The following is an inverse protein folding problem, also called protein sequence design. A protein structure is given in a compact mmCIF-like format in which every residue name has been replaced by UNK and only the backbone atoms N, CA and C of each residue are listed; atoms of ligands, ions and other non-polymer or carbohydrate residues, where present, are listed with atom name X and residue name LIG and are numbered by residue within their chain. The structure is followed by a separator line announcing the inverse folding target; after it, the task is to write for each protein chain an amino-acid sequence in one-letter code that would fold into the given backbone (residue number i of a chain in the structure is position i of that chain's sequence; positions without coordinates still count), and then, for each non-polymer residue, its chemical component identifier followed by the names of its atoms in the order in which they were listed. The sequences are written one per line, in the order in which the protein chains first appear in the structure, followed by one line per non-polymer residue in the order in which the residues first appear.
data_IF_332708503285
#
_entry.id   IF_332708503285
#
_cell.length_a   1.000
_cell.length_b   1.000
_cell.length_c   1.000
_cell.angle_alpha   90.00
_cell.angle_beta   90.00
_cell.angle_gamma   90.00
#
_symmetry.space_group_name_H-M   'P 1'
#
loop_
_entity.id
_entity.type
_entity.pdbx_description
1 polymer ?
#
# COMPACT_ATOMS: atom_id res chain seq x y z
N UNK A 1 -3.56 -1.76 26.38
CA UNK A 1 -3.07 -1.17 25.19
C UNK A 1 -2.08 0.11 25.94
N UNK A 2 -0.27 -0.26 25.12
CA UNK A 2 0.86 0.11 25.81
C UNK A 2 0.93 1.94 25.74
N UNK A 3 2.19 2.35 26.29
CA UNK A 3 2.28 3.71 26.18
C UNK A 3 2.68 3.48 24.26
N UNK A 4 2.62 5.07 24.03
CA UNK A 4 3.14 5.10 22.56
C UNK A 4 4.60 5.81 22.63
N UNK A 5 5.54 5.10 21.88
CA UNK A 5 6.82 5.38 21.50
C UNK A 5 6.95 6.17 21.14
N UNK A 6 8.34 7.04 20.97
CA UNK A 6 9.10 8.00 20.64
C UNK A 6 8.98 8.10 18.72
N UNK A 7 9.30 7.06 18.49
CA UNK A 7 9.75 7.08 16.97
C UNK A 7 8.26 7.00 16.41
N UNK A 8 7.46 6.09 16.72
CA UNK A 8 5.74 6.01 16.27
C UNK A 8 4.76 7.22 16.42
N UNK A 9 5.28 7.69 17.68
CA UNK A 9 5.00 9.37 17.78
C UNK A 9 4.62 10.05 16.82
N UNK A 10 6.39 9.89 15.92
CA UNK A 10 6.40 11.25 15.64
C UNK A 10 6.75 11.18 14.11
N UNK A 11 6.31 9.87 13.53
CA UNK A 11 5.52 8.67 12.22
C UNK A 11 4.17 9.53 12.48
N UNK A 12 3.39 9.48 13.64
CA UNK A 12 2.10 9.64 13.46
C UNK A 12 1.61 10.93 13.24
N UNK A 13 2.85 12.04 14.10
CA UNK A 13 2.72 13.33 13.73
C UNK A 13 2.62 13.64 12.63
N UNK A 14 4.33 13.41 11.54
CA UNK A 14 4.60 13.38 10.41
C UNK A 14 3.07 13.15 9.31
N UNK A 15 2.06 12.01 9.35
CA UNK A 15 1.41 11.74 9.37
C UNK A 15 0.13 12.57 8.93
N UNK A 16 -0.35 13.34 10.18
CA UNK A 16 -1.19 14.31 10.49
C UNK A 16 -0.67 15.18 9.80
N UNK A 17 0.68 15.91 9.66
CA UNK A 17 1.08 17.04 9.17
C UNK A 17 0.77 16.99 7.56
N UNK A 18 1.25 15.94 7.24
CA UNK A 18 0.93 15.67 5.50
C UNK A 18 -0.65 15.78 5.44
N UNK A 19 -1.36 15.03 5.99
CA UNK A 19 -2.72 14.68 5.82
C UNK A 19 -3.21 16.46 5.89
N UNK A 20 -3.09 17.03 6.87
CA UNK A 20 -3.23 18.64 7.05
C UNK A 20 -3.03 19.30 6.08
N UNK A 21 -1.73 18.80 5.67
CA UNK A 21 -1.10 19.73 4.84
C UNK A 21 -2.29 19.73 3.11
N UNK A 22 -2.48 18.20 2.89
CA UNK A 22 -3.38 18.35 1.53
C UNK A 22 -4.70 18.95 2.02
N UNK A 23 -5.70 19.31 3.26
CA UNK A 23 -6.36 19.89 3.56
C UNK A 23 -6.53 21.11 3.05
N UNK A 24 -5.35 21.78 3.41
CA UNK A 24 -4.81 23.12 3.22
C UNK A 24 -4.52 23.52 1.55
N UNK A 25 -3.82 22.52 1.22
CA UNK A 25 -3.62 23.20 0.01
C UNK A 25 -4.14 22.07 -1.38
N UNK A 26 -4.66 21.12 -1.10
CA UNK A 26 -5.53 20.38 -2.23
C UNK A 26 -4.76 19.90 -2.83
N UNK A 27 -5.43 19.78 -3.78
CA UNK A 27 -4.50 18.69 -5.41
C UNK A 27 -2.99 19.23 -5.63
N UNK A 28 -2.20 19.92 -4.95
CA UNK A 28 -1.16 20.32 -4.91
C UNK A 28 0.09 19.54 -4.52
N UNK A 29 -0.57 19.17 -2.79
CA UNK A 29 0.36 18.24 -2.15
C UNK A 29 -0.24 16.94 -2.50
N UNK A 30 -1.08 16.97 -2.71
CA UNK A 30 -1.87 15.03 -3.18
C UNK A 30 -0.72 15.10 -4.27
N UNK A 31 -0.52 15.48 -5.84
CA UNK A 31 0.15 15.11 -6.88
C UNK A 31 1.97 15.05 -6.16
N UNK A 32 2.17 16.27 -5.44
CA UNK A 32 3.41 15.90 -5.51
C UNK A 32 3.83 14.86 -4.78
N UNK A 33 3.23 14.55 -3.53
CA UNK A 33 3.71 13.41 -2.68
C UNK A 33 2.88 12.01 -2.47
N UNK A 34 1.35 11.87 -3.41
CA UNK A 34 1.11 10.60 -3.94
C UNK A 34 2.21 9.72 -4.63
N UNK A 35 2.24 8.52 -4.67
CA UNK A 35 2.84 7.63 -5.85
C UNK A 35 2.14 7.45 -6.80
N UNK A 36 2.50 8.46 -8.02
CA UNK A 36 2.09 7.77 -9.36
C UNK A 36 2.58 6.59 -9.71
N UNK A 37 2.28 5.63 -11.02
CA UNK A 37 2.96 4.58 -11.77
C UNK A 37 4.27 5.45 -12.24
N UNK A 38 5.28 5.11 -12.56
CA UNK A 38 6.47 5.37 -12.67
C UNK A 38 6.62 5.60 -14.56
N UNK A 39 5.91 5.84 -15.29
CA UNK A 39 5.73 6.15 -16.40
C UNK A 39 4.62 7.55 -16.64
N UNK A 40 4.01 7.50 -15.33
CA UNK A 40 2.72 8.63 -15.42
C UNK A 40 3.76 10.26 -15.27
N UNK A 41 3.32 11.29 -16.28
CA UNK A 41 3.91 12.55 -15.96
C UNK A 41 3.91 13.05 -14.64
N UNK A 42 3.19 12.69 -13.68
CA UNK A 42 3.62 13.25 -12.25
C UNK A 42 4.19 12.37 -11.30
N UNK A 43 4.84 11.35 -11.57
CA UNK A 43 5.78 10.63 -10.93
C UNK A 43 7.22 11.49 -10.56
N UNK A 44 7.42 11.63 -9.49
CA UNK A 44 8.29 11.95 -8.68
C UNK A 44 9.44 10.87 -8.23
N UNK A 45 10.66 11.15 -7.66
CA UNK A 45 11.87 10.15 -7.24
C UNK A 45 11.37 9.75 -5.76
N UNK A 46 11.04 11.09 -4.96
CA UNK A 46 10.24 11.04 -3.68
C UNK A 46 9.55 10.34 -3.25
N UNK A 47 8.54 10.03 -4.33
CA UNK A 47 7.07 9.36 -3.97
C UNK A 47 7.24 8.00 -3.26
N UNK A 48 8.01 7.07 -3.44
CA UNK A 48 7.79 5.80 -3.25
C UNK A 48 8.27 5.97 -1.76
N UNK A 49 8.54 7.04 -1.31
CA UNK A 49 8.48 7.65 0.38
C UNK A 49 7.48 8.38 1.00
N UNK A 50 7.40 9.17 0.11
CA UNK A 50 6.54 10.16 0.63
C UNK A 50 5.04 9.35 0.63
N UNK A 51 4.95 8.54 -0.55
CA UNK A 51 3.46 8.36 -0.04
C UNK A 51 2.83 7.86 1.22
N UNK A 52 3.79 6.64 1.61
CA UNK A 52 3.73 6.28 2.97
C UNK A 52 3.02 7.23 4.48
N UNK A 53 2.96 8.64 3.90
CA UNK A 53 2.56 9.79 4.90
C UNK A 53 1.24 10.47 4.25
N UNK A 54 1.19 9.99 2.96
CA UNK A 54 -0.47 10.56 2.46
C UNK A 54 -1.77 9.70 2.95
N UNK A 55 -2.61 10.38 2.35
CA UNK A 55 -3.86 9.70 3.13
C UNK A 55 -5.12 10.23 2.18
N UNK A 56 -5.70 9.42 1.61
CA UNK A 56 -6.78 9.56 0.93
C UNK A 56 -8.51 10.19 2.09
N UNK A 57 -8.19 10.11 3.22
CA UNK A 57 -9.77 10.69 3.99
C UNK A 57 -9.34 10.28 5.30
N UNK A 58 -10.21 10.51 6.07
CA UNK A 58 -10.20 10.86 7.45
C UNK A 58 -10.34 9.39 8.31
N UNK A 59 -10.93 8.70 7.80
CA UNK A 59 -11.11 6.76 8.47
C UNK A 59 -9.61 6.36 7.93
N UNK A 60 -9.07 6.22 6.79
CA UNK A 60 -8.24 6.13 6.25
C UNK A 60 -6.94 6.69 7.59
N UNK A 61 -6.51 7.70 7.49
CA UNK A 61 -5.57 8.03 8.83
C UNK A 61 -5.96 7.35 10.08
N UNK A 62 -7.11 7.43 10.41
CA UNK A 62 -7.22 7.18 11.68
C UNK A 62 -6.79 5.52 12.27
N UNK A 63 -7.13 4.77 11.18
CA UNK A 63 -6.93 3.28 11.04
C UNK A 63 -5.60 2.91 10.74
N UNK A 64 -4.81 3.86 10.09
CA UNK A 64 -3.74 3.72 9.95
C UNK A 64 -2.79 3.98 11.13
N UNK A 65 -3.14 5.36 11.77
CA UNK A 65 -2.53 5.52 13.17
C UNK A 65 -3.05 4.99 14.19
N UNK A 66 -4.25 4.50 14.36
CA UNK A 66 -4.30 3.78 15.12
C UNK A 66 -3.60 1.86 15.16
N UNK A 67 -3.30 1.39 13.94
CA UNK A 67 -2.97 0.35 13.54
C UNK A 67 -1.04 0.41 13.74
N UNK A 68 -0.45 1.63 13.60
CA UNK A 68 0.99 1.75 13.82
C UNK A 68 1.06 2.14 15.39
N UNK A 69 0.58 2.71 15.87
CA UNK A 69 0.34 2.93 17.65
C UNK A 69 -0.09 1.17 17.87
N UNK A 70 -1.14 0.93 17.70
CA UNK A 70 -1.13 -0.70 18.10
C UNK A 70 -0.30 -1.86 18.31
N UNK A 71 0.06 -1.66 17.16
CA UNK A 71 1.25 -2.52 16.65
C UNK A 71 3.06 -2.43 16.46
N UNK A 72 2.77 -0.82 16.25
CA UNK A 72 3.66 -0.45 16.05
C UNK A 72 4.46 -0.07 17.33
N UNK A 73 4.37 0.26 17.90
CA UNK A 73 4.65 0.33 19.73
C UNK A 73 5.42 -0.49 20.46
N UNK A 74 4.92 -1.74 20.20
CA UNK A 74 5.44 -2.83 20.88
C UNK A 74 6.30 -3.20 20.40
N UNK A 75 6.85 -3.10 18.61
CA UNK A 75 7.78 -3.22 18.33
C UNK A 75 9.27 -2.47 18.41
N UNK A 76 8.93 -1.20 18.42
CA UNK A 76 9.77 -0.11 18.66
C UNK A 76 10.46 -0.34 20.06
N UNK A 77 9.26 -0.76 21.09
CA UNK A 77 9.72 -0.84 22.41
C UNK A 77 10.97 -2.16 22.55
N UNK A 78 10.81 -3.57 21.58
CA UNK A 78 11.84 -4.54 21.85
C UNK A 78 12.68 -4.42 21.31
N UNK A 79 12.74 -3.72 19.77
CA UNK A 79 13.54 -3.62 18.56
C UNK A 79 14.40 -2.51 18.57
N UNK A 80 13.95 -1.27 19.44
CA UNK A 80 15.29 0.11 19.84
C UNK A 80 14.44 0.78 17.89
N UNK A 81 14.68 2.23 18.30
CA UNK A 81 14.13 2.75 17.57
C UNK A 81 15.00 2.84 15.50
N UNK A 82 16.30 2.49 15.88
CA UNK A 82 16.95 2.43 14.22
C UNK A 82 16.43 1.54 14.07
N UNK A 83 16.16 0.15 14.62
CA UNK A 83 15.56 -1.23 13.59
C UNK A 83 14.30 -1.13 13.33
N UNK A 84 13.17 -0.60 14.13
CA UNK A 84 12.21 -0.46 13.84
C UNK A 84 12.11 0.42 12.76
N UNK A 85 12.85 1.78 12.27
CA UNK A 85 12.49 2.87 11.18
C UNK A 85 12.91 1.99 10.31
N UNK A 86 14.20 1.52 10.21
CA UNK A 86 14.81 0.37 8.86
C UNK A 86 13.44 -0.91 8.37
N UNK A 87 12.93 -1.15 9.64
CA UNK A 87 11.66 -2.08 8.98
C UNK A 87 10.23 -1.70 8.32
N UNK A 88 10.17 -0.53 9.08
CA UNK A 88 9.53 0.12 8.71
C UNK A 88 9.05 0.88 6.98
N UNK A 89 10.25 1.46 6.79
CA UNK A 89 10.39 2.09 5.72
C UNK A 89 10.94 1.01 4.51
N UNK A 90 11.61 0.05 4.80
CA UNK A 90 12.02 -0.95 4.00
C UNK A 90 10.39 -2.23 3.54
N UNK A 91 9.63 -1.86 4.58
CA UNK A 91 8.49 -2.96 4.61
C UNK A 91 7.68 -1.98 3.82
N UNK A 92 7.33 -0.58 3.79
CA UNK A 92 6.84 0.51 2.92
C UNK A 92 7.33 0.44 1.28
N UNK A 93 8.87 0.30 1.38
CA UNK A 93 9.28 0.51 -0.11
C UNK A 93 8.97 -1.18 -1.06
N UNK A 94 9.00 -1.76 -0.51
CA UNK A 94 9.07 -3.47 -0.79
C UNK A 94 7.21 -2.90 -1.18
N UNK A 95 6.33 -2.43 -0.16
CA UNK A 95 4.99 -2.29 -0.57
C UNK A 95 4.60 -1.79 -2.33
N UNK A 96 4.78 -0.20 -1.82
CA UNK A 96 5.64 0.35 -3.66
C UNK A 96 5.46 -0.45 -4.23
N UNK A 97 7.08 -1.32 -4.20
CA UNK A 97 7.75 -2.19 -5.67
C UNK A 97 6.78 -3.35 -6.50
N UNK A 98 5.89 -3.70 -5.24
CA UNK A 98 5.11 -5.27 -5.43
C UNK A 98 3.87 -4.11 -6.24
N UNK A 99 3.39 -2.94 -5.43
CA UNK A 99 2.24 -2.35 -6.45
C UNK A 99 2.53 -1.95 -7.49
N UNK A 100 4.03 -1.40 -8.17
CA UNK A 100 4.28 -0.90 -8.80
C UNK A 100 4.32 -2.14 -9.80
N UNK A 101 5.19 -2.77 -9.63
CA UNK A 101 5.32 -4.36 -10.27
C UNK A 101 4.03 -4.84 -11.17
N UNK A 102 3.04 -4.70 -10.49
CA UNK A 102 1.79 -5.02 -10.89
C UNK A 102 1.04 -4.46 -11.52
N UNK A 103 1.24 -2.96 -11.57
CA UNK A 103 0.63 -1.94 -12.30
C UNK A 103 1.03 -2.23 -13.42
N UNK A 104 2.68 -2.47 -13.52
CA UNK A 104 3.49 -2.13 -15.19
C UNK A 104 2.98 -3.68 -15.74
N UNK A 105 2.72 -4.78 -15.17
CA UNK A 105 2.01 -5.66 -15.52
C UNK A 105 0.95 -5.68 -16.18
N UNK A 106 -0.45 -5.47 -15.65
CA UNK A 106 -1.92 -4.83 -15.96
C UNK A 106 -1.90 -3.31 -17.20
N UNK A 107 -0.78 -2.83 -17.11
CA UNK A 107 -0.81 -1.79 -17.99
C UNK A 107 -0.27 -2.03 -19.39
N UNK A 108 1.24 -3.05 -19.46
CA UNK A 108 1.74 -3.56 -20.58
C UNK A 108 0.95 -4.74 -20.75
N UNK A 109 0.18 -5.50 -20.28
CA UNK A 109 -1.04 -6.63 -21.28
C UNK A 109 -1.82 -5.94 -21.85
N UNK A 110 -2.55 -4.79 -21.10
CA UNK A 110 -3.71 -3.96 -22.10
C UNK A 110 -3.08 -3.70 -23.14
N UNK A 111 -1.94 -2.92 -23.62
CA UNK A 111 -0.84 -1.84 -24.47
C UNK A 111 -0.66 -2.89 -25.78
N UNK A 112 -0.20 -4.19 -24.71
CA UNK A 112 0.04 -5.24 -25.92
C UNK A 112 -1.04 -5.61 -26.83
N UNK A 113 -2.35 -5.54 -26.29
CA UNK A 113 -3.72 -6.23 -26.57
C UNK A 113 -4.17 -4.95 -27.40
N UNK A 114 -3.68 -3.85 -27.36
CA UNK A 114 -4.30 -2.74 -27.96
C UNK A 114 -3.25 -2.55 -29.33
N UNK A 115 -2.09 -2.68 -29.56
CA UNK A 115 -1.15 -2.55 -29.94
C UNK A 115 -1.25 -3.59 -31.24
N UNK A 116 -1.70 -5.09 -30.56
CA UNK A 116 -2.39 -6.04 -31.49
C UNK A 116 -2.98 -5.84 -32.21
N UNK A 117 -4.14 -4.93 -31.70
CA UNK A 117 -5.18 -4.22 -32.32
C UNK A 117 -5.15 -3.00 -33.36
N UNK A 118 -4.34 -2.92 -33.62
CA UNK A 118 -3.56 -1.65 -34.67
C UNK A 118 -3.24 -0.80 -34.31
N UNK A 119 -3.62 0.03 -32.95
CA UNK A 119 -3.18 1.20 -32.29
C UNK A 119 -1.38 1.28 -32.22
N UNK A 120 -1.31 2.56 -32.39
CA UNK A 120 -0.38 2.95 -32.49
C UNK A 120 -0.08 3.23 -30.71
N UNK A 121 1.44 3.31 -30.26
CA UNK A 121 1.64 3.60 -29.33
C UNK A 121 1.45 5.05 -28.72
N UNK A 122 1.48 5.86 -29.66
CA UNK A 122 0.96 7.20 -29.25
C UNK A 122 -0.21 7.81 -29.01
N UNK A 123 -0.88 7.19 -29.66
CA UNK A 123 -2.56 6.67 -29.65
C UNK A 123 -2.88 6.14 -27.70
N UNK A 124 -2.50 5.20 -27.20
CA UNK A 124 -2.35 4.76 -25.94
C UNK A 124 -1.97 5.96 -25.10
N UNK A 125 -0.60 6.14 -25.48
CA UNK A 125 0.15 7.24 -24.51
C UNK A 125 -0.85 8.57 -24.50
N UNK A 126 -1.74 9.14 -25.77
CA UNK A 126 -2.83 9.81 -25.78
C UNK A 126 -3.78 10.29 -24.67
N UNK A 127 -4.26 8.37 -24.64
CA UNK A 127 -4.87 8.18 -24.15
C UNK A 127 -5.11 7.86 -22.85
N UNK A 128 -3.97 7.44 -22.00
CA UNK A 128 -3.58 7.38 -21.02
C UNK A 128 -3.34 8.36 -19.81
N UNK A 129 -2.72 9.71 -20.62
CA UNK A 129 -2.22 10.92 -20.27
C UNK A 129 -3.69 11.80 -20.42
N UNK A 130 -4.38 12.13 -21.09
CA UNK A 130 -5.13 13.00 -21.39
C UNK A 130 -6.98 12.20 -21.52
N UNK A 131 -6.71 11.49 -21.39
CA UNK A 131 -8.28 10.32 -21.01
C UNK A 131 -8.99 10.57 -22.52
N UNK A 132 -8.26 11.19 -23.64
CA UNK A 132 -8.71 11.77 -25.21
C UNK A 132 -8.15 10.50 -26.15
N UNK A 133 -9.09 10.14 -26.92
CA UNK A 133 -8.38 8.88 -27.55
C UNK A 133 -9.25 7.44 -27.67
N UNK A 134 -10.18 6.75 -28.53
CA UNK A 134 -10.95 5.85 -28.34
C UNK A 134 -12.03 5.62 -29.05
N UNK A 135 -11.23 5.68 -30.32
CA UNK A 135 -13.26 5.37 -31.24
C UNK A 135 -13.92 3.77 -30.41
N UNK A 136 -15.20 3.69 -30.51
CA UNK A 136 -15.73 2.80 -30.25
C UNK A 136 -15.22 1.04 -30.44
N UNK A 137 -14.56 1.41 -31.46
CA UNK A 137 -13.46 0.27 -32.36
C UNK A 137 -12.72 -0.32 -31.25
N UNK A 138 -12.22 0.49 -30.43
CA UNK A 138 -10.94 -0.09 -29.15
C UNK A 138 -11.85 -1.12 -28.13
N UNK A 139 -13.23 -1.29 -28.63
CA UNK A 139 -14.16 -2.17 -27.70
C UNK A 139 -13.97 -3.60 -28.32
N UNK A 140 -13.93 -3.57 -29.29
CA UNK A 140 -14.44 -4.91 -30.12
C UNK A 140 -12.70 -5.04 -30.15
N UNK A 141 -11.47 -5.11 -29.31
CA UNK A 141 -10.28 -5.52 -29.06
C UNK A 141 -10.25 -5.76 -27.79
N UNK A 142 -10.15 -4.65 -27.09
CA UNK A 142 -10.32 -5.41 -25.61
C UNK A 142 -11.28 -4.56 -24.78
N UNK A 143 -11.79 -5.36 -23.94
CA UNK A 143 -12.62 -5.42 -22.87
C UNK A 143 -12.70 -4.02 -22.28
N UNK A 144 -13.95 -3.44 -21.79
CA UNK A 144 -13.74 -1.92 -20.96
C UNK A 144 -13.63 -1.84 -19.94
N UNK A 145 -13.58 -2.96 -19.14
CA UNK A 145 -12.87 -3.25 -18.01
C UNK A 145 -11.38 -3.50 -17.81
N UNK A 146 -10.75 -4.16 -18.95
CA UNK A 146 -9.20 -3.91 -18.80
C UNK A 146 -8.68 -2.91 -19.58
N UNK A 147 -9.44 -1.84 -19.92
CA UNK A 147 -9.20 -0.26 -20.66
C UNK A 147 -9.55 0.48 -19.07
N UNK A 148 -10.75 0.45 -18.54
CA UNK A 148 -10.78 0.91 -16.93
C UNK A 148 -9.94 0.86 -15.88
N UNK A 149 -9.47 -0.67 -15.89
CA UNK A 149 -8.21 -1.00 -15.18
C UNK A 149 -6.51 -0.49 -15.26
N UNK A 150 -6.66 -0.46 -17.12
CA UNK A 150 -5.32 0.16 -17.18
C UNK A 150 -4.94 1.62 -16.73
N UNK A 151 -5.87 2.48 -17.52
CA UNK A 151 -6.52 3.90 -16.95
C UNK A 151 -6.51 3.85 -15.24
N UNK A 152 -7.17 3.37 -14.74
CA UNK A 152 -6.61 3.67 -13.12
C UNK A 152 -5.50 3.36 -12.29
N UNK A 153 -5.20 2.67 -13.54
CA UNK A 153 -3.66 1.72 -12.79
C UNK A 153 -2.79 2.69 -13.04
N UNK A 154 -2.72 3.47 -14.23
CA UNK A 154 -1.70 4.63 -14.71
C UNK A 154 -2.23 6.12 -13.58
N UNK A 155 -3.51 6.23 -13.52
CA UNK A 155 -3.49 7.77 -13.13
C UNK A 155 -3.66 7.69 -11.57
N UNK A 156 -4.30 6.78 -10.87
CA UNK A 156 -4.65 6.68 -9.54
C UNK A 156 -3.26 6.14 -8.47
N UNK A 157 -2.90 7.57 -7.93
CA UNK A 157 -1.55 7.22 -7.31
C UNK A 157 -2.02 6.20 -6.19
N UNK A 158 -1.03 5.81 -5.63
CA UNK A 158 -1.22 4.61 -4.49
C UNK A 158 -0.47 5.98 -2.75
N UNK A 159 -1.51 5.52 -2.08
CA UNK A 159 -1.36 6.63 -0.60
C UNK A 159 -1.47 5.58 0.11
N UNK A 160 -0.59 6.36 1.41
CA UNK A 160 -1.06 5.77 3.22
C UNK A 160 0.27 4.80 3.49
N UNK A 161 0.28 4.89 4.86
CA UNK A 161 1.41 4.16 5.44
C UNK A 161 0.85 2.68 5.55
N UNK A 162 -0.24 2.28 4.92
CA UNK A 162 -0.82 0.64 5.59
C UNK A 162 0.33 -0.44 4.84
N UNK A 163 0.87 -0.08 3.81
CA UNK A 163 2.09 -0.99 3.59
C UNK A 163 3.22 -1.42 3.94
N UNK A 164 3.89 -0.37 4.73
CA UNK A 164 4.31 -0.37 6.13
C UNK A 164 3.68 -0.99 7.01
N UNK A 165 2.50 -0.57 7.43
CA UNK A 165 2.13 -1.47 8.10
C UNK A 165 1.57 -2.92 8.60
N UNK A 166 1.01 -3.20 7.39
CA UNK A 166 1.10 -4.49 6.69
C UNK A 166 2.69 -5.32 7.46
N UNK A 167 3.64 -4.52 6.92
CA UNK A 167 4.85 -5.11 7.46
C UNK A 167 5.29 -5.56 8.90
N UNK A 168 4.52 -4.33 9.77
CA UNK A 168 4.48 -4.38 11.10
C UNK A 168 3.55 -5.13 11.68
N UNK A 169 2.72 -5.75 11.38
CA UNK A 169 1.29 -6.27 11.70
C UNK A 169 1.77 -7.95 11.43
N UNK A 170 2.57 -8.09 9.94
CA UNK A 170 3.05 -9.21 10.05
C UNK A 170 4.40 -9.70 11.02
N UNK A 171 5.16 -8.83 11.72
CA UNK A 171 6.12 -8.86 12.80
C UNK A 171 5.24 -9.01 14.12
N UNK A 172 4.69 -8.36 14.28
CA UNK A 172 3.91 -8.26 15.39
C UNK A 172 3.36 -9.82 16.01
N UNK A 173 2.45 -10.03 14.74
CA UNK A 173 1.46 -11.85 14.63
C UNK A 173 2.65 -12.68 14.94
N UNK A 174 4.21 -12.66 14.45
CA UNK A 174 5.55 -13.61 14.69
C UNK A 174 5.61 -13.72 16.00
N UNK A 175 6.11 -12.08 16.36
CA UNK A 175 6.25 -11.82 17.96
C UNK A 175 5.40 -11.96 19.37
N UNK A 176 3.95 -11.73 18.84
CA UNK A 176 2.99 -11.75 19.41
C UNK A 176 1.85 -12.91 19.22
N UNK A 177 1.61 -14.00 18.76
CA UNK A 177 1.00 -14.98 18.08
C UNK A 177 -0.53 -15.07 18.55
N UNK A 178 -0.03 -14.88 20.28
CA UNK A 178 -1.51 -15.54 21.09
C UNK A 178 -2.00 -14.20 21.63
N UNK A 179 -1.77 -13.19 21.36
CA UNK A 179 -2.15 -11.66 21.55
C UNK A 179 -3.60 -11.71 21.11
N UNK A 180 -4.55 -11.25 21.98
CA UNK A 180 -6.18 -11.04 20.90
C UNK A 180 -6.37 -10.31 21.02
N UNK A 181 -6.44 -9.87 19.46
CA UNK A 181 -6.80 -8.45 18.68
C UNK A 181 -8.65 -8.52 18.76
N UNK A 182 -9.01 -7.25 19.09
CA UNK A 182 -10.45 -7.07 18.86
C UNK A 182 -10.75 -5.95 17.55
N UNK A 183 -11.24 -5.97 16.74
CA UNK A 183 -12.06 -5.30 16.16
C UNK A 183 -12.94 -4.47 16.73
N UNK A 184 -12.63 -3.14 16.04
CA UNK A 184 -13.56 -1.59 17.03
C UNK A 184 -15.01 -1.81 16.74
N UNK A 185 -15.39 -2.51 15.40
CA UNK A 185 -17.04 -3.13 15.33
C UNK A 185 -17.10 -4.41 15.67
N UNK A 186 -16.43 -5.26 15.77
CA UNK A 186 -16.55 -6.51 16.47
C UNK A 186 -15.44 -7.01 17.03
N UNK A 187 -16.95 -7.01 18.49
CA UNK A 187 -16.12 -7.73 20.01
C UNK A 187 -15.80 -8.94 20.24
N UNK A 188 -15.24 -9.58 18.97
CA UNK A 188 -14.77 -11.31 19.05
C UNK A 188 -13.53 -10.92 19.37
N UNK A 189 -12.68 -11.49 20.28
CA UNK A 189 -11.36 -11.86 20.56
C UNK A 189 -10.77 -13.09 19.81
N UNK A 190 -10.15 -12.12 18.79
CA UNK A 190 -9.24 -13.54 17.51
C UNK A 190 -7.95 -13.01 17.78
N UNK A 191 -6.78 -14.26 18.03
CA UNK A 191 -5.87 -14.17 18.36
C UNK A 191 -4.50 -13.85 16.93
N UNK A 192 -4.29 -13.13 17.13
CA UNK A 192 -3.06 -12.59 15.80
C UNK A 192 -2.49 -13.54 14.85
N UNK A 193 -2.00 -14.77 15.32
CA UNK A 193 -1.79 -15.83 14.33
C UNK A 193 -2.90 -16.29 13.50
N UNK A 194 -4.23 -15.63 13.98
CA UNK A 194 -5.21 -15.98 13.03
C UNK A 194 -5.78 -15.06 12.22
N UNK A 195 -5.98 -13.67 12.57
CA UNK A 195 -6.30 -12.85 12.01
C UNK A 195 -5.32 -12.08 10.98
N UNK A 196 -3.96 -12.05 11.66
CA UNK A 196 -3.30 -11.19 10.81
C UNK A 196 -3.31 -12.34 9.22
N UNK A 197 -2.88 -13.18 9.39
CA UNK A 197 -3.00 -13.99 7.85
C UNK A 197 -4.26 -13.95 7.00
N UNK A 198 -5.41 -14.02 8.44
CA UNK A 198 -6.83 -13.90 7.30
C UNK A 198 -6.92 -12.46 6.51
N UNK A 199 -6.74 -11.24 7.40
CA UNK A 199 -6.15 -9.86 6.52
C UNK A 199 -5.56 -10.11 5.46
N UNK A 200 -4.31 -10.88 5.13
CA UNK A 200 -3.79 -10.89 3.71
C UNK A 200 -4.17 -11.14 2.74
N UNK A 201 -4.83 -12.19 3.45
CA UNK A 201 -5.36 -13.28 2.21
C UNK A 201 -6.94 -12.49 1.53
N UNK A 202 -7.61 -12.22 2.44
CA UNK A 202 -8.29 -11.01 1.71
C UNK A 202 -8.22 -10.07 1.14
N UNK A 203 -7.06 -9.40 1.70
CA UNK A 203 -6.21 -8.64 0.28
C UNK A 203 -5.57 -9.04 -0.82
N UNK A 204 -5.27 -10.33 -0.56
CA UNK A 204 -4.75 -10.55 -1.56
C UNK A 204 -5.61 -11.77 -3.00
N UNK A 205 -7.28 -12.08 -2.01
CA UNK A 205 -8.30 -12.41 -3.12
C UNK A 205 -8.74 -11.07 -3.76
N UNK A 206 -8.86 -9.98 -3.10
CA UNK A 206 -9.70 -8.64 -3.36
C UNK A 206 -8.72 -8.65 -4.42
N UNK A 207 -7.27 -8.00 -4.43
CA UNK A 207 -5.95 -7.67 -5.61
C UNK A 207 -6.44 -9.38 -6.81
N UNK A 208 -7.04 -10.38 -6.46
CA UNK A 208 -6.82 -11.31 -8.01
C UNK A 208 -8.37 -11.14 -8.25
N UNK A 209 -9.14 -11.02 -7.66
CA UNK A 209 -10.71 -10.91 -8.36
C UNK A 209 -11.19 -9.49 -8.74
N UNK A 210 -10.48 -8.52 -7.86
CA UNK A 210 -10.94 -7.39 -8.60
C UNK A 210 -12.52 -7.16 -7.12
N UNK A 211 -12.49 -8.25 -6.26
CA UNK A 211 -13.69 -8.03 -5.47
C UNK A 211 -12.90 -7.30 -3.94
N UNK A 212 -13.73 -6.34 -3.80
CA UNK A 212 -13.29 -5.62 -2.55
C UNK A 212 -14.54 -5.14 -1.86
N UNK A 213 -14.16 -5.92 -0.54
CA UNK A 213 -15.08 -5.87 0.89
C UNK A 213 -15.43 -4.50 1.30
N UNK A 214 -14.04 -3.86 1.29
CA UNK A 214 -13.80 -2.53 1.91
C UNK A 214 -13.95 -1.30 1.43
N UNK A 215 -14.43 -1.26 -0.20
CA UNK A 215 -14.46 0.31 -1.13
C UNK A 215 -13.51 -0.46 -2.19
N UNK A 216 -13.54 0.33 -3.22
CA UNK A 216 -12.44 0.44 -4.39
C UNK A 216 -11.91 1.31 -4.03
N UNK A 217 -10.45 1.26 -4.38
CA UNK A 217 -9.05 2.16 -4.75
C UNK A 217 -8.60 1.88 -3.25
N UNK A 218 -8.55 0.52 -2.97
CA UNK A 218 -7.65 -0.27 -2.09
C UNK A 218 -6.41 -0.72 -2.69
N UNK A 219 -5.08 -0.08 -2.46
CA UNK A 219 -4.16 -0.69 -2.81
C UNK A 219 -3.50 -2.33 -2.65
N UNK A 220 -4.85 -3.18 -2.85
CA UNK A 220 -4.47 -4.64 -2.26
C UNK A 220 -2.93 -5.02 -2.33
N UNK A 221 -2.41 -5.39 -3.57
CA UNK A 221 -0.95 -5.34 -3.90
C UNK A 221 0.10 -4.79 -2.82
N UNK A 222 -0.02 -3.48 -2.64
CA UNK A 222 0.83 -2.62 -1.90
C UNK A 222 0.42 -2.95 -0.10
N UNK A 223 -0.23 -3.80 -0.25
CA UNK A 223 -0.39 -4.39 1.54
C UNK A 223 0.19 -5.76 1.12
N UNK A 224 -0.20 -6.53 0.30
CA UNK A 224 0.57 -8.04 0.13
C UNK A 224 2.04 -7.81 -0.19
N UNK A 225 2.63 -6.70 -0.73
CA UNK A 225 3.66 -6.16 -0.81
C UNK A 225 4.38 -6.11 0.55
N UNK A 226 3.93 -5.25 1.66
CA UNK A 226 4.66 -4.59 3.04
C UNK A 226 4.46 -5.74 3.57
N UNK A 227 3.60 -6.86 3.57
CA UNK A 227 3.99 -8.34 4.28
C UNK A 227 4.67 -8.96 4.07
N UNK A 228 4.66 -9.55 2.99
CA UNK A 228 6.02 -9.96 2.56
C UNK A 228 7.42 -9.95 2.81
N UNK A 229 7.50 -8.19 2.79
CA UNK A 229 8.86 -7.73 2.73
C UNK A 229 8.85 -7.39 4.36
N UNK A 230 8.19 -7.47 5.29
CA UNK A 230 7.82 -7.47 6.60
C UNK A 230 8.03 -8.97 6.70
N UNK A 231 7.86 -10.15 6.60
CA UNK A 231 7.56 -11.50 6.49
C UNK A 231 9.06 -11.32 6.61
N UNK A 232 9.76 -11.27 5.54
CA UNK A 232 11.32 -11.75 5.07
C UNK A 232 11.91 -11.27 6.06
N UNK A 233 11.99 -9.96 6.39
CA UNK A 233 12.97 -9.18 7.47
C UNK A 233 13.04 -9.89 8.63
N UNK A 234 11.56 -10.00 9.85
CA UNK A 234 11.07 -10.21 10.83
C UNK A 234 11.50 -12.11 10.45
N UNK A 235 11.34 -12.93 9.91
CA UNK A 235 11.74 -13.99 9.71
C UNK A 235 13.38 -14.57 9.87
N UNK A 236 13.96 -13.74 9.28
CA UNK A 236 15.26 -13.42 8.91
C UNK A 236 15.78 -12.92 10.38
N UNK A 237 15.47 -12.19 10.95
CA UNK A 237 15.74 -11.60 12.16
C UNK A 237 15.41 -12.64 13.51
N UNK A 238 14.27 -13.13 13.56
CA UNK A 238 14.11 -14.37 14.41
C UNK A 238 15.13 -15.75 14.46
N UNK A 239 15.53 -15.70 13.55
CA UNK A 239 16.38 -17.04 13.16
C UNK A 239 17.54 -16.58 13.44
N UNK A 240 18.28 -15.24 13.07
CA UNK A 240 19.21 -15.25 13.70
C UNK A 240 19.89 -15.01 15.19
N UNK A 241 18.97 -14.47 15.89
CA UNK A 241 18.67 -13.67 16.62
C UNK A 241 18.51 -15.07 18.08
N UNK A 242 18.28 -15.96 17.21
CA UNK A 242 18.61 -18.08 18.12
C UNK A 242 20.00 -18.26 18.03
N UNK A 243 20.37 -17.79 16.68
CA UNK A 243 22.04 -18.38 16.78
C UNK A 243 23.15 -17.60 17.40
N UNK A 244 22.81 -16.53 17.52
CA UNK A 244 22.97 -15.98 18.80
C UNK A 244 23.28 -16.12 20.37
N UNK A 245 22.59 -17.43 20.76
CA UNK A 245 22.41 -17.49 22.35
C UNK A 245 23.43 -18.42 22.34
#
# INVERSE_FOLDING_TARGET
MGRITETVKVLIICNVLFFAGTYISGDIVYRLFSLFYFENPNFQYWQPITHMFMHGGLFHILFNMYALWAFGSPLEAQWGRNKFLFFYFSAGLGAALIHESVAYYEIHSVMNQLLAGGWSEGEIQNFLVNGKGGSEAILETVSRENIDSMYAAFNTPAVGASGAIYGVLVAFGMMYPNVALMLIFLPIPIKAKYFIPALILLDLFSGLTGFSLFGQNIANWAHVGGALFGFIMAYYWKKNSFNNQ
#
